data_IF_901494272329
#
_entry.id   IF_901494272329
#
_cell.length_a   1.000
_cell.length_b   1.000
_cell.length_c   1.000
_cell.angle_alpha   90.00
_cell.angle_beta   90.00
_cell.angle_gamma   90.00
#
_symmetry.space_group_name_H-M   'P 1'
#
loop_
_entity.id
_entity.type
_entity.pdbx_description
1 polymer ?
#
# COMPACT_ATOMS: atom_id res chain seq x y z
N UNK A 1 3.74 -0.19 30.95
CA UNK A 1 3.03 0.39 30.11
C UNK A 1 2.29 -0.20 28.69
N UNK A 2 1.14 0.08 28.54
CA UNK A 2 0.75 -0.52 27.19
C UNK A 2 0.19 0.21 26.37
N UNK A 3 0.63 0.79 24.97
CA UNK A 3 0.36 1.58 24.03
C UNK A 3 -0.46 0.26 22.72
N UNK A 4 -1.49 0.98 22.20
CA UNK A 4 -2.31 0.52 21.46
C UNK A 4 -2.82 1.09 20.27
N UNK A 5 -2.66 0.24 18.80
CA UNK A 5 -2.55 1.32 17.58
C UNK A 5 -3.43 -0.03 16.56
N UNK A 6 -4.68 0.59 15.58
CA UNK A 6 -5.17 0.07 14.76
C UNK A 6 -4.36 -0.38 13.67
N UNK A 7 -3.98 -1.34 13.05
CA UNK A 7 -3.37 -1.46 12.01
C UNK A 7 -3.82 -2.54 11.37
N UNK A 8 -3.47 -2.98 9.90
CA UNK A 8 -3.81 -4.17 9.05
C UNK A 8 -2.64 -4.53 8.52
N UNK A 9 -3.29 -5.98 8.08
CA UNK A 9 -1.86 -6.35 6.62
C UNK A 9 -2.88 -6.94 5.63
N UNK A 10 -2.42 -6.90 4.21
CA UNK A 10 -2.75 -7.66 3.44
C UNK A 10 -3.06 -8.78 3.48
N UNK A 11 -4.36 -9.42 3.15
CA UNK A 11 -4.85 -11.23 2.84
C UNK A 11 -5.21 -10.49 1.26
N UNK A 12 -4.56 -11.18 0.60
CA UNK A 12 -5.25 -11.03 -1.25
C UNK A 12 -5.30 -9.71 -1.42
N UNK A 13 -6.15 -9.15 -1.87
CA UNK A 13 -6.64 -7.91 -2.26
C UNK A 13 -7.54 -6.80 -1.35
N UNK A 14 -7.63 -7.94 -0.13
CA UNK A 14 -8.53 -6.97 1.02
C UNK A 14 -6.84 -6.67 2.04
N UNK A 15 -7.84 -5.38 3.10
CA UNK A 15 -6.75 -5.26 4.74
C UNK A 15 -7.43 -5.95 5.42
N UNK A 16 -7.07 -6.57 6.20
CA UNK A 16 -7.46 -7.10 7.54
C UNK A 16 -6.87 -6.60 9.00
N UNK A 17 -7.40 -6.36 9.73
CA UNK A 17 -7.49 -5.44 10.89
C UNK A 17 -6.02 -6.01 11.92
N UNK A 18 -5.07 -5.43 12.37
CA UNK A 18 -3.86 -6.05 13.04
C UNK A 18 -3.91 -4.66 14.34
N UNK A 19 -3.83 -5.44 15.16
CA UNK A 19 -3.93 -4.47 16.43
C UNK A 19 -2.06 -4.39 17.21
N UNK A 20 -1.38 -3.79 17.17
CA UNK A 20 -0.32 -3.40 17.34
C UNK A 20 -0.33 -2.78 19.09
N UNK A 21 0.21 -3.69 19.87
CA UNK A 21 0.21 -3.30 21.15
C UNK A 21 1.76 -3.51 21.10
N UNK A 22 2.08 -2.87 22.13
CA UNK A 22 3.09 -2.09 22.61
C UNK A 22 3.52 -2.62 24.29
N UNK A 23 4.06 -3.25 24.82
CA UNK A 23 4.14 -2.90 26.41
C UNK A 23 5.84 -2.93 26.74
N UNK A 24 5.62 -2.11 27.54
CA UNK A 24 7.05 -1.82 28.02
C UNK A 24 7.16 -2.03 29.55
N UNK A 25 8.19 -3.12 30.03
CA UNK A 25 8.26 -4.26 31.25
C UNK A 25 9.71 -3.36 31.97
N UNK A 26 9.88 -2.95 33.17
CA UNK A 26 10.88 -3.70 33.89
C UNK A 26 11.73 -4.38 33.69
N UNK A 27 13.32 -4.49 33.85
CA UNK A 27 13.96 -5.08 33.46
C UNK A 27 15.19 -5.60 32.27
N UNK A 28 15.95 -6.15 32.21
CA UNK A 28 17.19 -6.22 31.22
C UNK A 28 16.20 -5.60 29.89
N UNK A 29 16.96 -5.17 29.02
CA UNK A 29 17.06 -4.73 27.69
C UNK A 29 16.52 -5.59 26.84
N UNK A 30 15.24 -5.53 26.54
CA UNK A 30 15.12 -7.35 25.46
C UNK A 30 14.05 -6.73 24.53
N UNK A 31 13.71 -7.14 23.14
CA UNK A 31 12.82 -7.31 22.49
C UNK A 31 12.20 -8.59 22.06
N UNK A 32 11.26 -8.71 21.96
CA UNK A 32 10.44 -9.43 21.29
C UNK A 32 8.69 -9.23 20.53
N UNK A 33 8.90 -9.88 19.05
CA UNK A 33 7.51 -9.75 18.36
C UNK A 33 6.88 -10.83 18.46
N UNK A 34 5.67 -10.90 18.87
CA UNK A 34 4.65 -11.85 18.86
C UNK A 34 2.91 -11.92 18.48
N UNK A 35 2.53 -12.61 17.47
CA UNK A 35 1.16 -13.05 16.73
C UNK A 35 1.83 -13.21 15.63
N UNK A 36 2.47 -14.39 14.90
CA UNK A 36 2.75 -14.65 13.50
C UNK A 36 3.83 -13.73 12.93
N UNK A 37 4.48 -12.83 13.34
CA UNK A 37 5.36 -11.98 12.17
C UNK A 37 5.96 -12.79 11.26
N UNK A 38 6.30 -12.41 9.92
CA UNK A 38 6.79 -12.62 8.97
C UNK A 38 8.17 -12.59 8.88
N UNK A 39 9.27 -12.86 8.06
CA UNK A 39 10.64 -12.65 8.40
C UNK A 39 10.86 -10.91 8.30
N UNK A 40 10.29 -10.45 7.33
CA UNK A 40 10.55 -8.53 7.21
C UNK A 40 10.20 -8.04 8.58
N UNK A 41 8.91 -8.79 8.99
CA UNK A 41 8.37 -8.02 10.02
C UNK A 41 9.49 -8.04 11.66
N UNK A 42 9.78 -9.07 11.56
CA UNK A 42 10.86 -9.57 12.56
C UNK A 42 12.29 -8.92 12.78
N UNK A 43 12.54 -8.95 11.24
CA UNK A 43 13.84 -7.99 11.11
C UNK A 43 13.44 -6.28 11.55
N UNK A 44 12.08 -5.74 11.74
CA UNK A 44 11.91 -4.31 11.71
C UNK A 44 12.38 -4.01 12.93
N UNK A 45 12.47 -4.76 14.07
CA UNK A 45 13.49 -4.92 15.28
C UNK A 45 14.70 -3.55 14.99
N UNK A 46 15.58 -3.95 14.27
CA UNK A 46 16.88 -3.31 13.65
C UNK A 46 15.98 -1.82 13.38
N UNK A 47 15.79 -1.98 12.34
CA UNK A 47 14.66 -0.69 11.66
C UNK A 47 14.26 0.22 12.53
N UNK A 48 13.38 -0.05 13.34
CA UNK A 48 12.53 0.59 14.40
C UNK A 48 13.73 1.24 15.19
N UNK A 49 14.65 0.51 15.72
CA UNK A 49 14.98 0.87 16.82
C UNK A 49 16.14 1.68 16.72
N UNK A 50 17.01 1.67 15.45
CA UNK A 50 17.88 2.54 14.69
C UNK A 50 16.96 3.89 13.99
N UNK A 51 16.17 3.61 14.05
CA UNK A 51 15.23 4.73 13.57
C UNK A 51 14.60 6.08 14.29
N UNK A 52 14.40 5.54 15.40
CA UNK A 52 14.29 6.15 16.59
C UNK A 52 15.71 6.77 17.35
N UNK A 53 16.80 5.99 16.86
CA UNK A 53 17.76 6.28 18.14
C UNK A 53 18.09 7.62 16.39
N UNK A 54 18.38 7.39 15.18
CA UNK A 54 19.19 8.39 14.39
C UNK A 54 17.83 9.73 14.49
N UNK A 55 16.14 9.44 14.43
CA UNK A 55 15.55 10.56 14.76
C UNK A 55 15.76 11.43 16.10
N UNK A 56 17.20 11.19 16.52
CA UNK A 56 17.54 11.69 18.38
C UNK A 56 16.19 11.65 19.52
N UNK A 57 15.17 10.71 19.03
CA UNK A 57 14.26 10.22 20.04
C UNK A 57 15.02 9.25 20.87
N UNK A 58 14.48 8.75 22.10
CA UNK A 58 15.19 8.08 22.63
C UNK A 58 14.27 6.44 22.97
N UNK A 59 15.55 5.51 22.65
CA UNK A 59 14.82 3.92 22.58
C UNK A 59 14.81 3.71 24.03
N UNK A 60 13.93 3.34 24.96
CA UNK A 60 13.95 2.73 26.19
C UNK A 60 14.97 1.74 26.19
N UNK A 61 15.76 1.61 27.36
CA UNK A 61 16.29 0.42 28.27
C UNK A 61 15.11 -0.35 28.77
N UNK A 62 14.74 -0.56 28.42
CA UNK A 62 13.44 -2.29 29.04
C UNK A 62 13.24 -3.19 28.09
N UNK A 63 12.51 -3.94 28.90
CA UNK A 63 12.13 -5.21 28.21
C UNK A 63 10.61 -4.86 27.53
N UNK A 64 10.78 -4.97 26.05
CA UNK A 64 9.84 -4.94 25.57
C UNK A 64 8.79 -5.60 24.71
N UNK A 65 7.82 -5.54 24.79
CA UNK A 65 7.07 -6.57 24.33
C UNK A 65 5.92 -5.82 22.94
N UNK A 66 5.91 -6.58 21.53
CA UNK A 66 5.19 -5.63 20.61
C UNK A 66 4.30 -6.94 20.22
N UNK A 67 3.32 -7.50 19.98
CA UNK A 67 1.87 -8.11 20.17
C UNK A 67 0.73 -7.74 18.97
N UNK A 68 1.69 -8.23 17.52
CA UNK A 68 0.22 -8.35 16.52
C UNK A 68 -0.96 -9.15 16.84
N UNK A 69 -1.68 -9.06 17.34
CA UNK A 69 -2.73 -9.49 16.96
C UNK A 69 -4.06 -9.69 15.73
N UNK A 70 -4.60 -10.55 15.92
CA UNK A 70 -4.84 -11.95 15.94
C UNK A 70 -3.64 -12.36 15.70
N UNK A 71 -3.40 -13.52 17.00
CA UNK A 71 -2.14 -14.22 16.54
C UNK A 71 -2.47 -15.56 15.57
N UNK A 72 -3.38 -15.94 15.10
CA UNK A 72 -3.24 -16.62 13.64
C UNK A 72 -3.66 -16.68 12.55
N UNK A 73 -3.23 -15.42 12.33
CA UNK A 73 -2.85 -14.88 10.88
C UNK A 73 -1.36 -14.53 10.96
N UNK A 74 -0.64 -14.39 9.57
CA UNK A 74 0.77 -14.12 9.29
C UNK A 74 0.61 -12.51 9.40
N UNK A 75 1.64 -11.97 9.78
CA UNK A 75 1.76 -10.65 9.48
C UNK A 75 2.57 -10.17 8.36
N UNK A 76 2.09 -10.00 7.25
CA UNK A 76 3.22 -9.47 5.96
C UNK A 76 3.27 -7.50 6.28
N UNK A 77 4.44 -7.54 5.73
CA UNK A 77 5.08 -5.83 5.36
C UNK A 77 5.51 -5.17 6.02
N UNK A 78 6.17 -4.62 5.32
CA UNK A 78 7.24 -3.23 6.25
C UNK A 78 6.58 -2.26 7.09
N UNK A 79 5.34 -1.95 6.63
CA UNK A 79 4.86 -0.56 7.28
C UNK A 79 4.26 -0.93 8.20
N UNK A 80 4.53 -1.99 9.16
CA UNK A 80 4.64 -2.32 10.59
C UNK A 80 5.11 -1.36 11.13
N UNK A 81 6.13 -0.99 10.88
CA UNK A 81 7.47 -0.27 11.15
C UNK A 81 7.23 0.95 11.83
N UNK A 82 6.36 2.06 11.39
CA UNK A 82 5.88 2.99 11.81
C UNK A 82 4.98 3.22 13.33
N UNK A 83 3.77 2.00 13.42
CA UNK A 83 2.83 1.91 14.18
C UNK A 83 3.87 1.03 15.40
N UNK A 84 4.93 0.09 15.15
CA UNK A 84 5.70 -0.37 16.61
C UNK A 84 6.69 0.93 17.19
N UNK A 85 7.36 1.73 16.35
CA UNK A 85 7.80 2.98 16.76
C UNK A 85 7.13 4.15 17.20
N UNK A 86 5.52 4.28 17.55
CA UNK A 86 4.93 5.10 17.53
C UNK A 86 4.32 4.55 19.10
N UNK A 87 4.33 2.85 19.16
CA UNK A 87 4.06 2.55 20.20
C UNK A 87 4.98 2.06 21.34
N UNK A 88 6.00 2.29 20.88
CA UNK A 88 7.14 2.27 21.91
C UNK A 88 7.11 3.64 22.27
N UNK A 89 7.23 4.87 21.71
CA UNK A 89 7.14 6.18 21.89
C UNK A 89 6.28 6.43 23.07
N UNK A 90 5.26 6.09 22.99
CA UNK A 90 3.86 6.21 23.48
C UNK A 90 4.10 5.34 25.12
N UNK A 91 3.99 4.05 24.61
CA UNK A 91 4.90 3.20 25.89
C UNK A 91 5.77 3.88 26.64
N UNK A 92 6.90 4.90 26.29
CA UNK A 92 7.72 5.47 26.95
C UNK A 92 7.35 6.64 27.44
N UNK A 93 6.35 7.44 27.52
CA UNK A 93 5.89 8.32 27.51
C UNK A 93 6.11 9.90 26.62
N UNK A 94 7.20 9.84 25.46
CA UNK A 94 7.65 10.81 24.74
C UNK A 94 6.35 10.79 23.71
N UNK A 95 5.52 10.42 23.80
CA UNK A 95 4.16 11.26 23.38
C UNK A 95 2.94 10.17 24.01
N UNK A 96 1.74 11.02 23.00
CA UNK A 96 0.46 10.52 23.91
C UNK A 96 -0.20 9.38 22.96
N UNK A 97 -0.71 8.89 23.53
CA UNK A 97 -1.28 6.91 23.56
C UNK A 97 -3.04 7.41 22.63
N UNK A 98 -3.45 9.21 23.15
CA UNK A 98 -4.57 8.93 22.89
C UNK A 98 -4.42 9.42 21.30
N UNK A 99 -3.31 10.57 21.20
CA UNK A 99 -3.52 11.05 19.91
C UNK A 99 -3.20 10.27 18.60
N UNK A 100 -2.29 9.27 19.07
CA UNK A 100 -1.83 7.97 18.01
C UNK A 100 -2.63 6.87 18.23
N UNK A 101 -4.25 7.11 18.94
CA UNK A 101 -5.44 6.18 18.71
C UNK A 101 -6.66 6.42 17.67
N UNK A 102 -6.16 8.12 16.89
CA UNK A 102 -7.05 8.82 16.42
C UNK A 102 -6.63 8.59 14.52
N UNK A 103 -5.60 7.93 14.66
CA UNK A 103 -4.66 8.08 12.88
C UNK A 103 -4.40 6.99 13.05
N UNK A 104 -4.51 6.44 11.53
CA UNK A 104 -3.94 5.01 10.82
C UNK A 104 -2.78 5.73 10.84
N UNK A 105 -1.57 4.50 11.04
CA UNK A 105 -0.71 5.07 10.63
C UNK A 105 0.14 3.95 9.76
N UNK A 106 0.80 4.04 8.87
CA UNK A 106 1.17 2.76 8.32
C UNK A 106 2.85 3.25 7.48
N UNK A 107 3.92 2.82 7.41
CA UNK A 107 5.13 3.04 6.68
C UNK A 107 6.29 2.10 7.22
N UNK A 108 7.03 1.69 6.37
CA UNK A 108 8.67 1.59 6.28
C UNK A 108 9.35 2.53 7.04
N UNK A 109 9.98 2.43 7.71
CA UNK A 109 11.24 2.92 8.16
C UNK A 109 12.49 2.43 8.30
N UNK A 110 13.14 3.57 7.20
CA UNK A 110 14.94 3.51 7.19
C UNK A 110 15.65 3.59 8.31
N UNK A 111 16.57 3.19 8.39
CA UNK A 111 17.69 3.30 9.62
C UNK A 111 18.30 4.61 9.94
N UNK A 112 17.74 5.57 9.32
CA UNK A 112 17.93 6.78 9.87
C UNK A 112 16.02 7.40 10.34
N UNK A 113 15.63 7.09 10.21
CA UNK A 113 14.47 7.55 10.23
C UNK A 113 13.27 7.84 9.24
N UNK A 114 14.12 8.29 8.08
CA UNK A 114 13.27 8.36 6.87
C UNK A 114 11.67 7.47 6.42
N UNK A 115 11.00 7.75 6.39
CA UNK A 115 9.76 6.72 5.99
C UNK A 115 9.85 6.15 4.10
N UNK A 116 9.54 5.11 3.85
CA UNK A 116 10.11 4.53 2.87
C UNK A 116 8.49 4.25 2.68
N UNK A 117 8.29 4.16 0.85
CA UNK A 117 6.65 3.85 0.55
C UNK A 117 7.24 2.38 0.69
N UNK A 118 5.41 1.45 0.43
CA UNK A 118 5.57 0.47 0.59
C UNK A 118 4.06 0.21 -0.16
N UNK A 119 3.76 -1.35 -0.48
CA UNK A 119 3.04 -2.02 -1.33
C UNK A 119 1.52 -2.36 -0.79
N UNK A 120 0.30 -2.25 -1.16
CA UNK A 120 -0.82 -1.96 -0.67
C UNK A 120 -1.72 -1.09 -0.06
N UNK A 121 -0.56 0.19 0.05
CA UNK A 121 -1.41 1.14 0.45
C UNK A 121 -2.68 1.81 0.65
N UNK A 122 -3.37 1.41 -0.59
CA UNK A 122 -4.95 1.49 -0.78
C UNK A 122 -5.59 1.09 -0.05
N UNK A 123 -5.34 -0.33 -0.05
CA UNK A 123 -6.14 -1.37 0.61
C UNK A 123 -6.45 -1.07 2.03
N UNK A 124 -5.08 -0.53 2.75
CA UNK A 124 -4.88 -0.10 4.16
C UNK A 124 -5.66 1.01 4.10
N UNK A 125 -5.71 2.37 3.29
CA UNK A 125 -6.29 3.33 3.27
C UNK A 125 -8.10 3.21 3.25
N UNK A 126 -8.26 2.23 2.56
CA UNK A 126 -9.96 1.56 2.29
C UNK A 126 -10.21 1.30 3.84
N UNK A 127 -9.17 0.43 4.23
CA UNK A 127 -9.22 -0.17 5.55
C UNK A 127 -9.52 0.74 6.61
N UNK A 128 -9.11 1.87 6.70
CA UNK A 128 -8.78 3.20 7.48
C UNK A 128 -9.95 3.77 7.86
N UNK A 129 -10.57 4.05 6.33
CA UNK A 129 -11.62 5.21 6.37
C UNK A 129 -12.95 4.15 6.84
N UNK A 130 -12.83 2.80 6.76
CA UNK A 130 -13.56 1.57 7.24
C UNK A 130 -14.01 1.45 8.43
N UNK A 131 -13.08 1.28 9.10
CA UNK A 131 -12.91 1.24 10.36
C UNK A 131 -13.16 2.56 11.28
N UNK A 132 -13.49 3.97 10.83
CA UNK A 132 -13.81 5.30 11.15
C UNK A 132 -12.73 6.06 11.69
N UNK A 133 -11.17 5.78 11.20
CA UNK A 133 -10.28 6.99 11.45
C UNK A 133 -9.96 7.70 11.08
N UNK A 134 -9.56 9.17 11.50
CA UNK A 134 -10.01 10.55 11.24
C UNK A 134 -9.01 11.12 9.90
N UNK A 135 -7.91 10.19 10.03
CA UNK A 135 -7.22 10.01 8.39
C UNK A 135 -5.83 9.08 8.50
N UNK A 136 -5.29 9.08 7.48
CA UNK A 136 -4.06 7.98 7.66
C UNK A 136 -2.79 9.10 7.44
N UNK A 137 -1.30 8.52 8.05
CA UNK A 137 -0.46 9.11 8.36
C UNK A 137 0.69 8.04 7.49
N UNK A 138 1.25 8.42 6.31
CA UNK A 138 1.96 7.58 5.86
C UNK A 138 2.73 8.74 4.43
N UNK A 139 4.08 7.60 4.12
CA UNK A 139 4.88 8.41 3.23
C UNK A 139 4.16 8.91 1.78
N UNK A 140 4.94 10.00 1.07
CA UNK A 140 4.28 11.09 0.44
C UNK A 140 3.32 10.05 -0.58
N UNK A 141 4.23 9.13 -1.26
CA UNK A 141 3.71 8.50 -2.26
C UNK A 141 2.43 7.97 -2.17
N UNK A 142 2.54 7.26 -0.99
CA UNK A 142 1.05 6.29 -0.27
C UNK A 142 0.14 7.55 0.08
N UNK A 143 0.30 7.85 0.86
CA UNK A 143 -0.52 9.35 0.83
C UNK A 143 -1.06 9.76 -0.10
N UNK A 144 -0.31 9.86 -1.26
CA UNK A 144 -1.38 10.53 -2.73
C UNK A 144 -2.10 9.39 -2.96
N UNK A 145 -1.67 8.26 -3.03
CA UNK A 145 -2.67 6.84 -3.27
C UNK A 145 -3.49 7.31 -2.40
N UNK A 146 -3.74 7.05 -1.19
CA UNK A 146 -4.29 7.38 -0.31
C UNK A 146 -5.89 8.52 -0.67
N UNK A 147 -5.32 9.67 -1.13
CA UNK A 147 -5.97 10.73 -1.05
C UNK A 147 -7.50 11.00 -2.15
N UNK A 148 -6.33 9.72 -3.44
CA UNK A 148 -7.00 9.82 -4.83
C UNK A 148 -8.34 8.58 -4.19
N UNK A 149 -8.69 8.38 -3.83
CA UNK A 149 -9.74 7.69 -3.41
C UNK A 149 -10.49 7.98 -2.10
N UNK A 150 -10.12 9.43 -1.86
CA UNK A 150 -10.89 10.38 -0.82
C UNK A 150 -11.12 9.83 0.39
N UNK A 151 -10.04 8.92 0.87
CA UNK A 151 -9.10 9.11 2.10
C UNK A 151 -8.42 10.61 2.80
N UNK A 152 -8.80 10.98 3.81
CA UNK A 152 -8.10 12.16 4.38
C UNK A 152 -6.69 11.30 4.83
N UNK A 153 -5.37 11.79 4.18
CA UNK A 153 -4.34 11.69 4.43
C UNK A 153 -3.28 12.64 4.35
N UNK A 154 -2.52 12.35 5.65
CA UNK A 154 -1.05 13.40 5.66
C UNK A 154 -0.20 12.54 5.01
N UNK A 155 1.29 13.27 4.55
CA UNK A 155 2.03 12.98 4.19
C UNK A 155 3.28 13.05 5.24
N UNK A 156 4.17 12.31 5.57
CA UNK A 156 5.21 12.61 6.61
C UNK A 156 6.61 11.88 5.89
N UNK A 157 7.64 12.11 5.43
CA UNK A 157 8.66 11.95 5.15
C UNK A 157 9.94 11.16 6.28
N UNK A 158 9.59 11.48 7.39
CA UNK A 158 10.43 11.30 8.41
C UNK A 158 9.60 10.98 9.85
N UNK A 159 10.31 9.84 10.84
CA UNK A 159 9.37 10.04 11.80
C UNK A 159 9.34 10.66 12.69
N UNK A 160 10.60 11.78 12.71
CA UNK A 160 10.11 13.10 13.30
C UNK A 160 8.84 13.93 13.33
N UNK A 161 9.07 13.93 11.95
CA UNK A 161 7.97 14.87 11.44
C UNK A 161 6.37 14.33 12.40
N UNK A 162 6.59 12.87 11.74
CA UNK A 162 5.29 12.30 12.46
C UNK A 162 5.03 12.66 13.94
N UNK A 163 6.52 12.21 14.80
CA UNK A 163 6.41 12.85 16.37
C UNK A 163 5.81 14.01 16.98
N UNK A 164 6.46 14.63 15.86
CA UNK A 164 5.92 16.46 15.73
C UNK A 164 4.06 16.76 15.95
N UNK A 165 3.70 16.03 14.51
CA UNK A 165 2.26 16.03 14.54
C UNK A 165 1.81 15.47 15.75
N UNK A 166 1.93 14.18 15.94
CA UNK A 166 0.90 13.82 17.68
C UNK A 166 1.21 14.57 18.28
N UNK A 167 2.35 15.38 18.80
CA UNK A 167 3.14 16.05 20.25
C UNK A 167 1.94 17.49 19.78
N UNK A 168 1.16 17.69 18.30
CA UNK A 168 0.78 18.98 18.05
C UNK A 168 2.09 20.29 17.91
N UNK A 169 3.30 20.00 17.83
CA UNK A 169 4.17 20.73 17.97
C UNK A 169 4.42 21.61 16.27
N UNK A 170 4.15 20.85 15.09
CA UNK A 170 3.85 21.17 13.72
C UNK A 170 2.93 20.36 13.07
N UNK A 171 2.36 20.77 12.02
CA UNK A 171 1.05 19.95 11.03
C UNK A 171 2.51 19.13 10.12
N UNK A 172 1.12 17.96 9.83
CA UNK A 172 1.13 17.52 8.56
C UNK A 172 0.98 18.02 7.32
N UNK A 173 1.62 18.06 6.00
CA UNK A 173 0.54 18.54 4.87
C UNK A 173 -0.13 17.44 4.23
N UNK A 174 -1.52 17.81 3.88
CA UNK A 174 -2.49 17.09 3.51
C UNK A 174 -1.81 16.75 1.86
N UNK A 175 -1.49 15.29 2.09
CA UNK A 175 -2.22 14.81 0.80
C UNK A 175 -2.87 15.07 -0.37
N UNK A 176 -3.02 15.40 -1.70
CA UNK A 176 -3.33 15.61 -2.95
C UNK A 176 -3.01 14.46 -3.69
N UNK A 177 -4.47 14.07 -4.50
CA UNK A 177 -4.27 13.47 -5.26
C UNK A 177 -2.78 13.29 -6.77
N UNK A 178 -2.30 12.73 -7.00
CA UNK A 178 -1.63 13.02 -8.17
C UNK A 178 -2.53 13.05 -9.18
N UNK A 179 -2.05 14.09 -10.09
CA UNK A 179 -3.18 14.32 -11.17
C UNK A 179 -2.92 12.95 -12.27
N UNK A 180 -4.27 12.55 -12.94
CA UNK A 180 -4.27 11.80 -13.64
C UNK A 180 -3.49 11.34 -14.78
N UNK A 181 -2.67 10.60 -15.11
CA UNK A 181 -1.64 10.46 -15.92
C UNK A 181 -2.51 10.76 -17.56
N UNK A 182 -1.16 11.47 -18.22
CA UNK A 182 -1.61 12.00 -19.66
C UNK A 182 -2.75 10.37 -20.37
N UNK A 183 -3.40 10.53 -21.17
CA UNK A 183 -4.00 9.50 -22.12
C UNK A 183 -2.84 9.15 -22.99
N UNK A 184 -2.84 7.75 -22.46
CA UNK A 184 -1.26 7.02 -23.82
C UNK A 184 -2.31 6.28 -24.97
N UNK A 185 -1.71 6.74 -25.81
CA UNK A 185 -1.87 6.52 -26.77
C UNK A 185 -1.76 5.03 -27.31
N UNK A 186 -3.15 4.38 -26.80
CA UNK A 186 -3.47 2.59 -27.08
C UNK A 186 -3.51 2.31 -28.95
N UNK A 187 -2.31 1.22 -28.65
CA UNK A 187 -2.97 0.62 -29.90
C UNK A 187 -4.60 0.34 -30.31
N UNK A 188 -4.31 1.10 -32.07
CA UNK A 188 -6.29 0.70 -32.08
C UNK A 188 -6.70 -0.21 -33.34
N UNK A 189 -7.70 -0.51 -33.65
CA UNK A 189 -7.74 -1.91 -34.50
C UNK A 189 -7.61 -1.19 -35.87
N UNK A 190 -8.35 0.13 -35.99
CA UNK A 190 -7.86 0.56 -37.23
C UNK A 190 -6.30 0.52 -38.13
N UNK A 191 -5.55 -0.15 -37.43
CA UNK A 191 -4.47 -0.26 -37.94
C UNK A 191 -3.83 -1.96 -38.26
N UNK A 192 -5.28 -2.54 -37.86
CA UNK A 192 -5.22 -4.24 -38.42
C UNK A 192 -5.54 -3.98 -39.74
N UNK A 193 -4.85 -4.30 -40.56
CA UNK A 193 -5.19 -4.84 -42.37
C UNK A 193 -5.62 -6.29 -42.31
N UNK A 194 -6.94 -6.68 -42.73
CA UNK A 194 -7.69 -7.58 -42.50
C UNK A 194 -7.90 -7.98 -41.38
N UNK A 195 -7.84 -9.92 -41.07
CA UNK A 195 -8.24 -10.39 -40.48
C UNK A 195 -10.10 -10.30 -39.29
N UNK A 196 -10.34 -9.93 -40.76
CA UNK A 196 -12.08 -9.80 -39.99
C UNK A 196 -13.34 -10.03 -39.02
N UNK A 197 -12.66 -11.48 -39.01
CA UNK A 197 -13.58 -12.61 -38.38
C UNK A 197 -12.61 -12.24 -36.63
N UNK A 198 -11.23 -12.05 -36.04
CA UNK A 198 -10.44 -11.98 -35.26
C UNK A 198 -10.78 -10.41 -34.51
N UNK A 199 -10.73 -9.90 -35.43
CA UNK A 199 -11.30 -8.01 -35.55
C UNK A 199 -12.47 -8.53 -34.67
N UNK A 200 -13.86 -8.93 -35.30
CA UNK A 200 -15.11 -8.81 -35.02
C UNK A 200 -15.50 -9.68 -33.53
N UNK A 201 -14.78 -10.75 -33.48
CA UNK A 201 -14.86 -11.97 -32.02
C UNK A 201 -14.12 -10.47 -30.87
N UNK A 202 -13.24 -9.27 -31.26
CA UNK A 202 -12.44 -8.54 -29.94
C UNK A 202 -13.78 -7.48 -29.95
N UNK A 203 -14.08 -7.08 -30.91
CA UNK A 203 -15.19 -6.28 -30.74
C UNK A 203 -16.31 -6.81 -29.87
N UNK A 204 -16.98 -8.33 -30.13
CA UNK A 204 -17.93 -8.69 -29.25
C UNK A 204 -17.42 -9.29 -28.29
N UNK A 205 -16.60 -9.62 -28.02
CA UNK A 205 -15.44 -9.52 -26.60
C UNK A 205 -15.47 -8.41 -25.62
N UNK A 206 -15.43 -7.25 -26.49
CA UNK A 206 -15.05 -5.81 -25.56
C UNK A 206 -16.97 -5.49 -25.11
N UNK A 207 -17.41 -5.60 -26.11
CA UNK A 207 -19.02 -4.82 -26.12
C UNK A 207 -19.61 -5.71 -24.64
N UNK A 208 -19.19 -7.03 -24.80
CA UNK A 208 -20.26 -8.22 -24.60
C UNK A 208 -19.01 -7.97 -23.04
N UNK A 209 -18.49 -7.91 -22.38
CA UNK A 209 -17.39 -8.44 -21.24
C UNK A 209 -16.62 -10.04 -21.12
N UNK A 210 -16.49 -10.46 -22.18
CA UNK A 210 -16.52 -11.81 -22.57
C UNK A 210 -14.61 -11.98 -22.66
N UNK A 211 -14.49 -12.85 -21.77
CA UNK A 211 -12.77 -13.59 -21.56
C UNK A 211 -12.78 -14.01 -22.85
N UNK A 212 -11.27 -13.58 -23.27
CA UNK A 212 -11.19 -14.42 -25.08
C UNK A 212 -10.05 -15.02 -25.18
N UNK A 213 -9.64 -16.37 -25.43
CA UNK A 213 -8.58 -16.97 -25.67
C UNK A 213 -8.62 -17.07 -27.33
N UNK A 214 -7.28 -17.00 -27.76
CA UNK A 214 -6.31 -17.08 -29.27
C UNK A 214 -5.39 -18.00 -29.44
N UNK A 215 -6.18 -18.91 -29.99
CA UNK A 215 -5.72 -19.91 -30.46
C UNK A 215 -4.83 -20.26 -31.62
N UNK A 216 -3.49 -20.12 -31.94
CA UNK A 216 -3.16 -20.42 -33.25
C UNK A 216 -1.39 -20.51 -33.56
N UNK A 217 -1.03 -20.51 -34.89
CA UNK A 217 0.54 -21.20 -34.82
C UNK A 217 0.48 -19.42 -34.88
N UNK A 218 2.37 -19.73 -34.47
CA UNK A 218 2.98 -18.38 -34.36
C UNK A 218 2.92 -17.69 -35.58
N UNK A 219 2.85 -16.08 -35.35
CA UNK A 219 2.87 -15.21 -36.71
C UNK A 219 2.14 -14.77 -37.14
N UNK A 220 0.49 -15.32 -36.76
CA UNK A 220 -0.85 -15.22 -37.50
C UNK A 220 -1.23 -13.85 -36.44
N UNK A 221 -0.72 -13.08 -36.03
CA UNK A 221 -0.69 -11.65 -35.07
C UNK A 221 -1.54 -11.50 -34.27
N UNK A 222 -1.63 -12.80 -33.44
CA UNK A 222 -2.17 -12.76 -31.75
C UNK A 222 -1.62 -11.89 -30.93
N UNK A 223 -0.85 -11.73 -30.68
CA UNK A 223 -0.29 -10.75 -29.65
C UNK A 223 -0.48 -9.29 -29.98
N UNK A 224 -0.90 -8.90 -31.07
CA UNK A 224 -0.64 -7.97 -32.23
C UNK A 224 -1.99 -7.39 -31.95
N UNK A 225 -3.08 -8.25 -31.81
CA UNK A 225 -4.66 -8.08 -31.95
C UNK A 225 -4.67 -8.16 -29.86
N UNK A 226 -4.11 -8.70 -29.81
CA UNK A 226 -4.34 -8.64 -27.84
C UNK A 226 -4.28 -7.37 -27.61
N UNK A 227 -2.61 -7.00 -27.58
CA UNK A 227 -2.74 -5.35 -27.44
C UNK A 227 -3.32 -4.58 -28.08
N UNK A 228 -4.31 -4.47 -29.00
CA UNK A 228 -5.33 -3.23 -29.00
C UNK A 228 -6.96 -3.85 -28.38
N UNK A 229 -7.06 -4.74 -27.52
CA UNK A 229 -8.20 -5.24 -27.29
C UNK A 229 -8.30 -3.55 -26.22
N UNK A 230 -7.58 -3.09 -25.35
CA UNK A 230 -7.49 -1.98 -24.34
C UNK A 230 -7.95 -1.05 -25.28
N UNK A 231 -7.67 -0.14 -26.76
CA UNK A 231 -8.12 0.59 -27.11
C UNK A 231 -9.40 0.96 -27.77
N UNK A 232 -10.11 -0.76 -27.76
CA UNK A 232 -11.79 -0.81 -28.10
C UNK A 232 -12.17 -1.01 -27.04
N UNK A 233 -11.53 -0.85 -25.96
CA UNK A 233 -12.76 -1.38 -24.73
C UNK A 233 -13.35 -0.01 -23.93
N UNK A 234 -14.52 0.37 -23.25
CA UNK A 234 -14.88 1.77 -22.70
C UNK A 234 -13.79 1.99 -21.61
N UNK A 235 -13.68 3.23 -21.19
CA UNK A 235 -13.07 3.38 -19.96
C UNK A 235 -13.84 3.02 -18.79
N UNK A 236 -12.74 2.77 -17.82
CA UNK A 236 -13.15 1.93 -16.67
C UNK A 236 -13.73 2.92 -15.97
N UNK A 237 -15.08 2.50 -15.86
CA UNK A 237 -15.82 3.39 -14.47
C UNK A 237 -14.78 3.36 -13.07
N UNK A 238 -15.64 4.06 -12.04
CA UNK A 238 -15.32 4.24 -10.70
C UNK A 238 -14.74 3.41 -9.90
N UNK A 239 -15.96 1.87 -10.11
CA UNK A 239 -15.58 0.68 -9.29
C UNK A 239 -14.45 -0.24 -9.79
N UNK A 240 -14.73 0.19 -11.03
CA UNK A 240 -13.35 -1.04 -11.83
C UNK A 240 -12.18 -0.38 -11.68
N UNK A 241 -11.63 0.99 -12.14
CA UNK A 241 -10.67 1.89 -11.69
C UNK A 241 -10.01 1.06 -10.39
N UNK A 242 -11.13 1.45 -9.16
CA UNK A 242 -10.80 1.22 -7.85
C UNK A 242 -10.23 -0.29 -7.66
N UNK A 243 -10.81 -1.38 -8.32
CA UNK A 243 -10.44 -2.45 -8.61
C UNK A 243 -9.38 -2.91 -9.32
N UNK A 244 -8.95 -2.60 -9.77
CA UNK A 244 -7.82 -2.06 -10.65
C UNK A 244 -6.59 -1.58 -9.84
N UNK A 245 -6.77 -0.32 -9.12
CA UNK A 245 -5.84 0.38 -8.72
C UNK A 245 -5.17 -0.43 -7.68
N UNK A 246 -6.06 -1.48 -6.43
CA UNK A 246 -6.08 -2.19 -5.51
C UNK A 246 -4.89 -3.22 -6.10
N UNK A 247 -5.29 -3.88 -7.17
CA UNK A 247 -4.13 -4.81 -8.14
C UNK A 247 -3.02 -4.45 -7.54
N UNK A 248 -3.19 -3.14 -8.91
CA UNK A 248 -1.80 -2.39 -8.65
C UNK A 248 -0.81 -2.52 -7.80
N UNK A 249 -1.36 -2.04 -6.47
CA UNK A 249 -0.87 -1.61 -5.24
C UNK A 249 -0.12 -2.29 -4.35
N UNK A 250 -1.00 -3.67 -4.48
CA UNK A 250 -0.52 -4.83 -3.65
C UNK A 250 0.66 -5.51 -4.11
N UNK A 251 0.25 -5.48 -5.95
CA UNK A 251 1.30 -5.61 -6.31
C UNK A 251 2.78 -5.21 -6.17
N UNK A 252 2.85 -4.02 -6.23
CA UNK A 252 3.98 -3.00 -5.81
C UNK A 252 4.28 -2.39 -7.23
N UNK A 253 3.14 -2.98 -8.47
CA UNK A 253 3.48 -1.89 -9.33
C UNK A 253 2.74 -0.62 -9.45
N UNK A 254 3.92 0.26 -10.50
CA UNK A 254 3.01 1.62 -10.40
C UNK A 254 2.35 1.84 -11.65
N UNK A 255 0.90 2.30 -11.28
CA UNK A 255 -0.10 2.50 -11.77
C UNK A 255 -1.05 3.69 -10.52
N UNK A 256 -1.14 5.10 -11.71
CA UNK A 256 -2.00 5.99 -10.90
C UNK A 256 -3.31 5.50 -10.72
N UNK A 257 -4.09 5.42 -9.38
CA UNK A 257 -5.47 4.85 -8.79
C UNK A 257 -6.66 5.67 -9.71
N UNK A 258 -5.89 6.68 -10.78
CA UNK A 258 -6.57 7.65 -11.36
C UNK A 258 -6.69 7.48 -12.82
N UNK A 259 -6.18 6.36 -13.16
CA UNK A 259 -5.96 5.59 -14.63
C UNK A 259 -7.22 5.06 -14.60
N UNK A 260 -7.80 6.10 -15.91
CA UNK A 260 -9.20 5.18 -16.69
C UNK A 260 -9.03 4.25 -17.97
N UNK A 261 -7.86 4.02 -18.05
CA UNK A 261 -7.62 3.26 -19.59
C UNK A 261 -7.57 1.95 -19.20
N UNK A 262 -8.26 0.82 -19.50
CA UNK A 262 -7.82 -0.44 -19.28
C UNK A 262 -6.66 -0.94 -19.04
N UNK A 263 -5.99 -2.24 -18.05
CA UNK A 263 -4.91 -2.03 -17.95
C UNK A 263 -4.51 -3.51 -19.21
N UNK A 264 -3.46 -3.37 -19.57
CA UNK A 264 -3.07 -4.65 -20.43
C UNK A 264 -1.55 -4.86 -19.43
N UNK A 265 -1.10 -5.83 -19.63
CA UNK A 265 -0.07 -6.53 -19.71
C UNK A 265 0.32 -7.40 -20.51
N UNK A 266 1.69 -6.92 -21.10
CA UNK A 266 2.74 -7.96 -22.26
C UNK A 266 3.19 -9.08 -21.73
N UNK A 267 3.05 -10.19 -22.38
CA UNK A 267 3.85 -11.53 -21.54
C UNK A 267 5.38 -10.81 -21.25
N UNK A 268 5.92 -11.49 -20.33
CA UNK A 268 7.23 -10.98 -19.84
C UNK A 268 8.00 -12.18 -21.20
N UNK A 269 9.19 -11.28 -21.81
CA UNK A 269 9.95 -11.87 -22.45
C UNK A 269 10.45 -12.82 -22.81
N UNK A 270 10.83 -13.69 -21.19
CA UNK A 270 10.93 -14.55 -21.22
C UNK A 270 9.91 -15.87 -20.56
N UNK A 271 8.74 -15.86 -21.28
CA UNK A 271 7.69 -15.95 -21.19
C UNK A 271 7.38 -17.25 -22.39
N UNK A 272 8.21 -17.34 -23.16
CA UNK A 272 8.21 -17.93 -24.18
C UNK A 272 9.40 -18.90 -24.85
N UNK A 273 10.37 -18.86 -23.67
CA UNK A 273 11.84 -19.83 -23.18
C UNK A 273 11.21 -20.78 -22.99
#
# INVERSE_FOLDING_TARGET
MLAHLVSATIAGLDAVRVDVEVDLAPGLPSWAIVGLPEASVREAKERVRAAITNSGLQFPLRRITVNLAPADMRKEGSHFDLPMALGILAGSGQISGEAIGCYFFAGELALDGTLRPFRGALALALFAKAAGMEAVVMPPENAAEAAAVGVCAYAAKHLVEVVRFVRGEEGLARAEPAPPPAQEDLPDLADVHGQMQARRALEIAAAGGHHLLMIGPPGVGKSMLAARLPGILPPLDEAARMEVARLYSVAGEPRSPLAADPPFRAPHHTASD
#
